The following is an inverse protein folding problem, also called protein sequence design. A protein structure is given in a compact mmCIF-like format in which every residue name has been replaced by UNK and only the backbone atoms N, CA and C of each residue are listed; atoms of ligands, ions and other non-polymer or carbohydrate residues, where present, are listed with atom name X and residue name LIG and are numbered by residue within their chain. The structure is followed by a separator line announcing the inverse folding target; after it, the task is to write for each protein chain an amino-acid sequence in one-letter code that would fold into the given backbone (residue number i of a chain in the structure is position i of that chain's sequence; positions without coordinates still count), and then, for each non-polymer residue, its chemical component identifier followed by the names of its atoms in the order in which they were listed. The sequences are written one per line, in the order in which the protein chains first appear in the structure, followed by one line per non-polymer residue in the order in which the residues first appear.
data_IF_221222577254
#
_entry.id   IF_221222577254
#
_cell.length_a   1.000
_cell.length_b   1.000
_cell.length_c   1.000
_cell.angle_alpha   90.00
_cell.angle_beta   90.00
_cell.angle_gamma   90.00
#
_symmetry.space_group_name_H-M   'P 1'
#
loop_
_entity.id
_entity.type
_entity.pdbx_description
1 polymer ?
#
# COMPACT_ATOMS: atom_id res chain seq x y z
N UNK A 1 -45.72 -32.89 -15.90
CA UNK A 1 -45.19 -31.54 -16.27
C UNK A 1 -43.85 -32.38 -15.67
N UNK A 2 -42.99 -32.43 -16.38
CA UNK A 2 -41.50 -32.38 -15.90
C UNK A 2 -41.05 -31.46 -15.01
N UNK A 3 -40.10 -31.86 -14.85
CA UNK A 3 -39.28 -30.81 -13.72
C UNK A 3 -38.28 -30.04 -14.45
N UNK A 4 -38.22 -28.84 -13.64
CA UNK A 4 -36.91 -27.91 -13.72
C UNK A 4 -36.78 -26.53 -12.49
N UNK A 5 -36.35 -27.43 -11.68
CA UNK A 5 -35.54 -26.50 -10.82
C UNK A 5 -34.78 -25.70 -11.42
N UNK A 6 -35.09 -23.99 -11.32
CA UNK A 6 -34.33 -23.02 -12.07
C UNK A 6 -33.10 -22.75 -10.59
N UNK A 7 -31.67 -23.66 -11.25
CA UNK A 7 -30.64 -23.25 -10.40
C UNK A 7 -30.31 -21.67 -10.75
N UNK A 8 -30.63 -20.77 -10.61
CA UNK A 8 -29.71 -19.01 -10.47
C UNK A 8 -29.19 -18.90 -8.90
N UNK A 9 -28.23 -19.91 -8.73
CA UNK A 9 -27.60 -20.37 -7.84
C UNK A 9 -26.18 -20.20 -7.80
N UNK A 10 -25.67 -19.01 -8.77
CA UNK A 10 -24.73 -19.17 -9.73
C UNK A 10 -24.02 -17.69 -10.12
N UNK A 11 -25.12 -16.60 -9.33
CA UNK A 11 -24.57 -15.51 -9.42
C UNK A 11 -23.69 -14.71 -7.99
N UNK A 12 -22.97 -15.96 -7.69
CA UNK A 12 -21.64 -15.41 -6.38
C UNK A 12 -20.24 -15.31 -7.48
N UNK A 13 -20.44 -14.55 -8.24
CA UNK A 13 -19.54 -14.14 -9.35
C UNK A 13 -18.51 -13.13 -8.70
N UNK A 14 -17.91 -13.11 -7.69
CA UNK A 14 -16.92 -13.11 -7.19
C UNK A 14 -16.90 -11.09 -7.35
N UNK A 15 -17.43 -10.76 -6.79
CA UNK A 15 -17.59 -9.29 -6.79
C UNK A 15 -16.17 -9.31 -5.55
N UNK A 16 -14.66 -8.51 -6.30
CA UNK A 16 -13.38 -8.41 -5.23
C UNK A 16 -14.13 -7.08 -4.42
N UNK A 17 -13.62 -6.83 -3.02
CA UNK A 17 -14.59 -6.74 -2.18
C UNK A 17 -14.41 -5.05 -2.44
N UNK A 18 -14.94 -3.89 -2.66
CA UNK A 18 -14.92 -2.83 -2.80
C UNK A 18 -13.09 -2.33 -2.48
N UNK A 19 -12.10 -1.96 -2.83
CA UNK A 19 -10.58 -1.58 -2.20
C UNK A 19 -11.27 0.02 -2.26
N UNK A 20 -12.06 -0.12 -0.56
CA UNK A 20 -12.21 1.40 0.01
C UNK A 20 -10.87 1.56 0.22
N UNK A 21 -9.92 2.71 -0.49
CA UNK A 21 -8.33 2.76 -0.15
C UNK A 21 -8.75 4.17 1.05
N UNK A 22 -9.17 3.66 2.45
CA UNK A 22 -9.24 4.89 3.38
C UNK A 22 -8.31 5.50 3.63
N UNK A 23 -7.05 4.99 3.45
CA UNK A 23 -6.35 5.42 3.92
C UNK A 23 -5.90 6.80 2.86
N UNK A 24 -6.19 8.26 3.78
CA UNK A 24 -5.31 9.03 3.79
C UNK A 24 -3.66 9.01 3.27
N UNK A 25 -3.46 9.53 1.80
CA UNK A 25 -2.44 9.42 1.32
C UNK A 25 -1.05 10.30 2.12
N UNK A 26 -0.69 10.06 2.93
CA UNK A 26 0.83 10.29 3.73
C UNK A 26 1.28 11.58 3.02
N UNK A 27 1.22 13.15 2.80
CA UNK A 27 2.12 13.46 1.76
C UNK A 27 3.14 13.63 2.67
N UNK A 28 4.54 13.87 1.73
CA UNK A 28 5.92 14.17 2.33
C UNK A 28 5.61 14.80 2.95
N UNK A 29 6.24 15.39 4.42
CA UNK A 29 6.35 16.27 5.51
C UNK A 29 8.29 17.23 5.12
N UNK A 30 8.58 17.79 5.47
CA UNK A 30 10.15 18.24 5.15
C UNK A 30 11.02 17.48 6.79
N UNK A 31 10.17 17.12 7.43
CA UNK A 31 10.64 16.81 8.94
C UNK A 31 11.05 15.05 8.23
N UNK A 32 9.63 14.26 7.61
CA UNK A 32 9.86 12.65 7.26
C UNK A 32 11.47 12.72 5.80
N UNK A 33 10.98 13.72 5.23
CA UNK A 33 12.16 13.93 4.56
C UNK A 33 13.97 13.81 5.18
N UNK A 34 13.82 14.96 5.84
CA UNK A 34 15.07 15.01 6.83
C UNK A 34 15.08 13.33 7.86
N UNK A 35 14.37 12.82 8.75
CA UNK A 35 14.70 11.58 8.75
C UNK A 35 14.77 10.32 7.49
N UNK A 36 14.25 10.50 6.33
CA UNK A 36 14.85 9.72 4.95
C UNK A 36 16.08 10.02 4.92
N UNK A 37 16.76 11.30 4.72
CA UNK A 37 18.32 11.56 4.18
C UNK A 37 18.71 11.30 5.33
N UNK A 38 18.74 11.21 6.50
CA UNK A 38 19.41 10.60 7.87
C UNK A 38 19.37 9.44 7.56
N UNK A 39 18.27 8.54 7.83
CA UNK A 39 18.31 7.17 7.23
C UNK A 39 19.06 7.04 6.17
N UNK A 40 19.37 7.53 5.04
CA UNK A 40 19.76 6.81 4.08
C UNK A 40 21.42 7.30 3.95
N UNK A 41 21.86 8.33 4.94
CA UNK A 41 23.10 8.38 5.22
C UNK A 41 23.66 7.06 6.52
N UNK A 42 22.96 6.84 6.96
CA UNK A 42 23.09 5.97 8.26
C UNK A 42 23.14 4.31 8.08
N UNK A 43 21.48 4.04 6.61
CA UNK A 43 21.23 2.76 6.19
C UNK A 43 21.90 2.78 4.73
N UNK A 44 22.54 3.76 4.03
CA UNK A 44 22.65 3.47 2.53
C UNK A 44 21.22 3.32 1.57
N UNK A 45 21.63 2.23 0.94
CA UNK A 45 20.04 1.61 0.37
C UNK A 45 19.27 0.31 0.89
N UNK A 46 19.40 0.63 2.68
CA UNK A 46 18.68 -0.20 2.72
C UNK A 46 17.15 0.03 3.34
N UNK A 47 16.48 0.02 2.10
CA UNK A 47 14.92 0.44 1.64
C UNK A 47 13.82 -0.10 3.19
N UNK A 48 14.42 -1.47 3.88
CA UNK A 48 13.57 -1.97 4.99
C UNK A 48 13.31 -1.36 6.43
N UNK A 49 15.01 -0.60 6.43
CA UNK A 49 15.61 0.29 7.93
C UNK A 49 15.23 1.57 7.73
N UNK A 50 14.97 2.01 6.21
CA UNK A 50 14.89 3.42 6.24
C UNK A 50 13.23 3.68 6.63
N UNK A 51 12.43 2.86 5.88
CA UNK A 51 10.79 2.20 6.64
C UNK A 51 11.17 2.53 8.22
N UNK A 52 12.11 1.16 8.17
CA UNK A 52 11.74 1.15 10.19
C UNK A 52 12.20 3.06 11.03
N UNK A 53 12.68 3.17 10.54
CA UNK A 53 13.60 4.28 10.63
C UNK A 53 12.07 5.53 10.73
N UNK A 54 11.66 5.87 9.56
CA UNK A 54 10.63 6.65 9.22
C UNK A 54 9.31 6.58 10.02
N UNK A 55 8.59 4.85 9.88
CA UNK A 55 8.10 4.58 10.62
C UNK A 55 6.54 4.93 9.75
N UNK A 56 6.28 6.05 9.18
CA UNK A 56 4.93 7.22 8.31
C UNK A 56 5.23 6.44 7.22
N UNK A 57 6.29 5.51 6.03
CA UNK A 57 6.35 5.58 5.07
C UNK A 57 6.79 4.17 4.76
N UNK A 58 6.65 3.68 3.78
CA UNK A 58 6.64 2.31 3.09
C UNK A 58 7.69 2.45 2.42
N UNK A 59 8.96 1.16 2.60
CA UNK A 59 9.95 1.18 1.64
C UNK A 59 9.53 0.89 0.04
N UNK A 60 8.56 0.98 -0.52
CA UNK A 60 7.93 1.05 -1.70
C UNK A 60 7.91 2.82 -1.93
N UNK A 61 6.76 3.20 -0.88
CA UNK A 61 6.98 4.78 -0.95
C UNK A 61 8.23 5.70 -0.62
N UNK A 62 9.04 4.83 -0.24
CA UNK A 62 10.34 5.50 -0.18
C UNK A 62 11.14 5.51 -1.16
N UNK A 63 11.63 3.93 -1.98
CA UNK A 63 11.90 4.14 -3.03
C UNK A 63 11.18 4.80 -4.06
N UNK A 64 10.00 4.84 -4.54
CA UNK A 64 9.23 5.83 -5.40
C UNK A 64 9.27 7.68 -5.39
N UNK A 65 9.73 7.60 -3.73
CA UNK A 65 10.29 9.59 -3.51
C UNK A 65 11.59 9.26 -3.92
N UNK A 66 12.58 8.40 -3.80
CA UNK A 66 13.70 8.54 -4.10
C UNK A 66 14.21 8.70 -5.83
N UNK A 67 13.03 8.19 -6.46
CA UNK A 67 12.99 8.04 -8.19
C UNK A 67 12.38 9.37 -8.68
N UNK A 68 11.76 10.26 -8.10
CA UNK A 68 11.64 11.55 -8.87
C UNK A 68 12.50 12.78 -8.56
#
# INVERSE_FOLDING_TARGET
MDTNTSGDELLLTKARKPYTITKQRERWTKDEHDRFLEALRLYGRAWQRIQEHIGTKTAVQIRSHAQR
#
